data_IF_132103820919
#
_entry.id   IF_132103820919
#
_cell.length_a   1.000
_cell.length_b   1.000
_cell.length_c   1.000
_cell.angle_alpha   90.00
_cell.angle_beta   90.00
_cell.angle_gamma   90.00
#
_symmetry.space_group_name_H-M   'P 1'
#
loop_
_entity.id
_entity.type
_entity.pdbx_description
1 polymer ?
#
# COMPACT_ATOMS: atom_id res chain seq x y z
N UNK A 1 7.91 8.46 -24.59
CA UNK A 1 9.28 8.69 -24.10
C UNK A 1 9.88 7.53 -23.26
N UNK A 2 11.33 7.69 -23.34
CA UNK A 2 12.61 6.93 -22.85
C UNK A 2 13.21 7.51 -22.04
N UNK A 3 12.89 6.78 -20.64
CA UNK A 3 13.87 7.03 -19.68
C UNK A 3 15.16 6.37 -19.58
N UNK A 4 16.05 6.61 -19.24
CA UNK A 4 16.92 5.21 -18.84
C UNK A 4 18.10 5.38 -17.34
N UNK A 5 17.56 4.39 -16.65
CA UNK A 5 18.59 4.27 -14.79
C UNK A 5 19.57 2.99 -15.10
N UNK A 6 20.48 3.31 -14.11
CA UNK A 6 21.26 2.33 -13.97
C UNK A 6 21.17 0.67 -14.03
N UNK A 7 19.66 1.03 -13.63
CA UNK A 7 18.57 -1.18 -13.46
C UNK A 7 17.82 -1.15 -13.91
N UNK A 8 16.96 0.19 -14.51
CA UNK A 8 16.01 -0.18 -15.12
C UNK A 8 16.19 0.72 -16.65
N UNK A 9 14.93 0.31 -17.65
CA UNK A 9 14.35 1.17 -18.63
C UNK A 9 12.85 1.37 -18.71
N UNK A 10 12.51 2.69 -18.64
CA UNK A 10 11.30 2.98 -19.14
C UNK A 10 10.87 3.60 -20.20
N UNK A 11 9.66 2.75 -21.11
CA UNK A 11 9.44 2.88 -22.21
C UNK A 11 7.96 3.35 -22.35
N UNK A 12 7.32 4.74 -22.54
CA UNK A 12 6.21 5.40 -23.32
C UNK A 12 5.93 4.69 -24.76
N UNK A 13 4.66 4.29 -25.05
CA UNK A 13 4.37 3.71 -26.10
C UNK A 13 2.56 4.38 -25.90
N UNK A 14 2.83 4.95 -27.26
CA UNK A 14 1.10 5.23 -27.54
C UNK A 14 0.88 4.03 -28.47
N UNK A 15 -0.49 3.64 -28.32
CA UNK A 15 -1.07 2.32 -29.31
C UNK A 15 -2.03 2.81 -29.71
N UNK A 16 -2.25 3.20 -31.26
CA UNK A 16 -3.58 3.56 -31.42
C UNK A 16 -4.99 2.32 -32.06
N UNK A 17 -6.05 1.99 -31.87
CA UNK A 17 -6.42 1.01 -32.55
C UNK A 17 -7.63 2.06 -33.29
N UNK A 18 -8.59 0.77 -34.64
CA UNK A 18 -9.39 0.87 -35.21
C UNK A 18 -9.87 0.13 -34.98
N UNK A 19 -11.66 0.28 -34.74
CA UNK A 19 -12.21 -0.85 -35.15
C UNK A 19 -13.18 -0.27 -35.76
N UNK A 20 -14.11 -0.03 -36.98
CA UNK A 20 -15.23 0.36 -37.57
C UNK A 20 -16.72 -0.16 -36.69
N UNK A 21 -16.39 -1.16 -36.24
CA UNK A 21 -18.10 -1.60 -35.20
C UNK A 21 -17.52 -1.39 -33.74
N UNK A 22 -17.19 -0.51 -32.93
CA UNK A 22 -17.11 -0.85 -31.77
C UNK A 22 -17.97 -1.52 -31.42
N UNK A 23 -17.98 -2.43 -30.47
CA UNK A 23 -19.04 -2.81 -29.03
C UNK A 23 -19.05 -1.99 -28.25
N UNK A 24 -18.83 -0.87 -27.94
CA UNK A 24 -18.93 -0.31 -26.77
C UNK A 24 -18.85 1.70 -27.60
N UNK A 25 -20.23 2.19 -26.48
CA UNK A 25 -20.43 3.29 -27.00
C UNK A 25 -19.39 4.06 -26.59
N UNK A 26 -18.99 5.47 -26.89
CA UNK A 26 -17.95 6.39 -26.50
C UNK A 26 -18.06 6.60 -24.41
N UNK A 27 -17.64 7.81 -24.29
CA UNK A 27 -17.67 7.78 -22.84
C UNK A 27 -17.15 9.84 -22.99
N UNK A 28 -17.28 10.15 -22.28
CA UNK A 28 -16.52 11.93 -22.13
C UNK A 28 -15.04 12.11 -22.18
N UNK A 29 -14.26 11.39 -21.70
CA UNK A 29 -12.95 10.75 -22.01
C UNK A 29 -12.55 10.31 -23.88
N UNK A 30 -13.54 9.57 -24.40
CA UNK A 30 -13.53 8.65 -25.20
C UNK A 30 -14.90 9.35 -26.40
N UNK A 31 -14.78 10.28 -27.30
CA UNK A 31 -15.59 10.59 -27.91
C UNK A 31 -16.13 10.13 -29.27
N UNK A 32 -15.08 9.24 -30.01
CA UNK A 32 -15.48 8.45 -30.96
C UNK A 32 -14.75 6.75 -30.98
N UNK A 33 -15.35 5.97 -30.32
CA UNK A 33 -15.17 4.54 -29.91
C UNK A 33 -14.33 3.95 -31.02
N UNK A 34 -14.24 4.36 -32.50
CA UNK A 34 -13.81 3.31 -32.81
C UNK A 34 -12.23 3.71 -33.17
N UNK A 35 -11.86 4.93 -32.45
CA UNK A 35 -10.53 5.27 -32.61
C UNK A 35 -10.01 5.76 -30.81
N UNK A 36 -9.46 4.35 -30.61
CA UNK A 36 -8.53 4.39 -28.88
C UNK A 36 -7.13 4.72 -29.10
N UNK A 37 -6.70 5.31 -28.64
CA UNK A 37 -5.13 5.65 -28.37
C UNK A 37 -5.19 5.27 -26.27
N UNK A 38 -3.89 4.21 -26.47
CA UNK A 38 -3.68 4.35 -25.23
C UNK A 38 -2.20 4.11 -24.76
N UNK A 39 -1.84 5.02 -24.29
CA UNK A 39 -0.42 5.37 -23.18
C UNK A 39 -0.18 4.06 -22.33
N UNK A 40 0.97 3.14 -22.96
CA UNK A 40 1.27 1.82 -22.09
C UNK A 40 3.04 2.49 -21.54
N UNK A 41 3.27 2.56 -20.57
CA UNK A 41 4.55 2.22 -19.77
C UNK A 41 5.14 0.79 -19.85
N UNK A 42 6.34 0.71 -20.78
CA UNK A 42 6.91 -0.68 -20.84
C UNK A 42 8.10 -0.54 -19.61
N UNK A 43 8.54 -1.12 -18.65
CA UNK A 43 9.32 -1.21 -18.04
C UNK A 43 10.48 -2.25 -18.04
N UNK A 44 11.37 -1.67 -18.28
CA UNK A 44 12.49 -2.95 -18.73
C UNK A 44 13.70 -2.86 -17.15
N UNK A 45 13.52 -4.31 -16.50
CA UNK A 45 14.47 -4.07 -15.15
C UNK A 45 15.44 -5.57 -15.71
N UNK A 46 16.98 -4.73 -15.00
CA UNK A 46 17.50 -6.12 -14.85
C UNK A 46 17.69 -6.88 -13.87
N UNK A 47 17.41 -8.35 -14.46
CA UNK A 47 17.36 -9.18 -12.71
C UNK A 47 18.97 -9.36 -12.52
N UNK A 48 18.74 -9.01 -10.82
CA UNK A 48 19.84 -9.50 -10.15
C UNK A 48 20.12 -10.77 -10.59
N UNK A 49 22.06 -10.75 -10.57
CA UNK A 49 22.71 -11.85 -10.04
C UNK A 49 23.03 -12.19 -8.50
N UNK A 50 22.58 -12.60 -7.58
CA UNK A 50 23.02 -12.75 -6.48
C UNK A 50 22.38 -14.63 -5.80
N UNK A 51 23.10 -14.72 -4.81
CA UNK A 51 22.45 -16.31 -3.90
C UNK A 51 20.98 -15.79 -3.47
N UNK A 52 19.63 -15.20 -3.95
CA UNK A 52 18.36 -15.37 -3.71
C UNK A 52 17.98 -16.67 -3.69
N UNK A 53 17.38 -17.35 -3.00
CA UNK A 53 16.56 -18.72 -2.79
C UNK A 53 15.04 -18.36 -2.82
N UNK A 54 14.39 -19.05 -3.95
CA UNK A 54 12.86 -18.82 -4.39
C UNK A 54 12.56 -19.45 -2.40
N UNK A 55 11.11 -19.29 -2.22
CA UNK A 55 10.50 -19.67 -1.08
C UNK A 55 9.39 -20.37 -1.79
N UNK A 56 8.84 -21.21 -1.78
CA UNK A 56 7.08 -21.57 -1.96
C UNK A 56 6.65 -20.93 -1.91
N UNK A 57 4.88 -20.77 -1.80
CA UNK A 57 3.80 -20.01 -1.40
C UNK A 57 3.37 -21.42 0.06
N UNK A 58 2.65 -20.84 0.64
CA UNK A 58 1.90 -22.15 1.93
C UNK A 58 0.56 -21.36 1.62
N UNK A 59 -0.86 -22.09 1.33
CA UNK A 59 -1.46 -21.67 1.70
C UNK A 59 -2.06 -21.38 3.13
N UNK A 60 -1.62 -21.21 4.18
CA UNK A 60 -2.18 -21.12 5.62
C UNK A 60 -1.48 -19.65 5.39
N UNK A 61 -0.66 -18.88 4.72
CA UNK A 61 0.20 -17.37 4.55
C UNK A 61 -0.50 -16.79 3.05
N UNK A 62 -1.08 -15.21 3.87
CA UNK A 62 -1.26 -14.64 2.95
C UNK A 62 -0.18 -13.86 2.51
N UNK A 63 0.48 -14.11 0.68
CA UNK A 63 1.50 -13.96 0.47
C UNK A 63 1.15 -13.66 -1.13
N UNK A 64 1.96 -12.48 -1.85
CA UNK A 64 1.50 -12.56 -3.19
C UNK A 64 2.75 -13.50 -4.12
N UNK A 65 2.41 -13.97 -5.27
CA UNK A 65 3.47 -14.36 -5.34
C UNK A 65 3.79 -14.87 -6.86
N UNK A 66 4.38 -15.33 -7.63
CA UNK A 66 4.59 -15.51 -8.89
C UNK A 66 4.58 -16.90 -8.97
N UNK A 67 4.20 -17.40 -10.02
CA UNK A 67 3.40 -18.82 -10.91
C UNK A 67 4.62 -19.37 -11.32
N UNK A 68 5.79 -20.31 -11.06
CA UNK A 68 6.72 -21.23 -11.99
C UNK A 68 6.16 -21.93 -12.81
N UNK A 69 5.60 -22.45 -13.49
CA UNK A 69 5.75 -23.77 -14.80
C UNK A 69 7.00 -24.64 -14.67
N UNK A 70 6.77 -25.54 -14.50
CA UNK A 70 7.65 -26.75 -15.07
C UNK A 70 7.34 -27.15 -16.34
N UNK A 71 7.91 -26.32 -17.31
CA UNK A 71 7.65 -27.40 -18.93
C UNK A 71 8.40 -29.10 -19.02
N UNK A 72 9.25 -29.36 -17.82
CA UNK A 72 9.35 -30.20 -17.94
C UNK A 72 8.50 -31.99 -17.48
N UNK A 73 7.96 -31.57 -16.84
CA UNK A 73 6.90 -31.39 -15.53
C UNK A 73 5.73 -32.93 -16.18
N UNK A 74 5.20 -33.61 -15.78
CA UNK A 74 4.19 -34.43 -16.60
C UNK A 74 2.95 -34.82 -15.30
N UNK A 75 3.21 -33.73 -14.67
CA UNK A 75 2.33 -33.56 -13.41
C UNK A 75 0.93 -32.82 -14.23
N UNK A 76 -0.01 -33.03 -13.52
CA UNK A 76 -1.43 -32.27 -14.18
C UNK A 76 -1.52 -30.74 -13.62
N UNK A 77 -0.74 -30.26 -12.65
CA UNK A 77 -0.57 -28.69 -12.62
C UNK A 77 0.81 -29.05 -12.25
N UNK A 78 1.28 -28.21 -13.39
CA UNK A 78 3.13 -28.22 -13.71
C UNK A 78 3.65 -27.29 -13.19
N UNK A 79 3.10 -26.41 -12.51
CA UNK A 79 3.45 -24.99 -11.47
C UNK A 79 3.68 -25.14 -10.08
N UNK A 80 4.52 -24.27 -9.66
CA UNK A 80 4.62 -24.25 -7.92
C UNK A 80 4.94 -22.36 -8.10
N UNK A 81 3.89 -22.14 -7.04
CA UNK A 81 3.68 -20.68 -6.32
C UNK A 81 4.53 -20.41 -5.67
N UNK A 82 5.90 -19.15 -6.34
CA UNK A 82 6.79 -18.51 -5.50
C UNK A 82 6.82 -17.43 -4.85
N UNK A 83 6.80 -17.30 -3.04
CA UNK A 83 5.93 -15.99 -2.70
C UNK A 83 7.12 -15.15 -3.22
N UNK A 84 6.80 -13.28 -2.63
CA UNK A 84 7.15 -12.51 -3.14
C UNK A 84 7.49 -12.26 -2.00
N UNK A 85 9.29 -11.76 -1.83
CA UNK A 85 10.07 -11.06 -0.85
C UNK A 85 11.30 -10.36 -0.85
N UNK A 86 11.69 -9.67 -0.19
CA UNK A 86 12.70 -9.37 0.08
C UNK A 86 14.41 -10.04 -0.10
N UNK A 87 15.34 -10.12 -0.64
CA UNK A 87 16.34 -10.20 -0.05
C UNK A 87 17.00 -10.02 0.85
N UNK A 88 16.73 -10.40 2.25
CA UNK A 88 17.58 -9.94 3.48
C UNK A 88 18.33 -10.89 3.89
N UNK A 89 19.39 -10.89 3.85
CA UNK A 89 20.98 -11.16 4.08
C UNK A 89 21.55 -10.72 5.71
N UNK A 90 21.50 -11.48 6.67
CA UNK A 90 22.25 -10.97 7.97
C UNK A 90 23.54 -10.98 8.15
N UNK A 91 24.12 -9.35 8.62
CA UNK A 91 25.34 -9.12 8.51
C UNK A 91 26.15 -10.10 9.05
N UNK A 92 25.72 -10.38 10.43
CA UNK A 92 26.27 -11.61 10.83
C UNK A 92 25.25 -12.84 11.22
N UNK A 93 25.59 -13.67 10.71
CA UNK A 93 24.17 -14.65 10.28
C UNK A 93 24.61 -15.95 11.47
N UNK A 94 25.71 -15.85 12.48
CA UNK A 94 25.40 -16.41 14.08
C UNK A 94 24.76 -15.65 14.94
N UNK A 95 24.26 -14.41 15.31
CA UNK A 95 23.76 -14.09 15.93
C UNK A 95 22.16 -14.05 15.76
N UNK A 96 21.38 -14.10 16.97
CA UNK A 96 20.09 -14.02 16.67
C UNK A 96 19.38 -13.15 16.34
N UNK A 97 19.71 -11.79 16.58
CA UNK A 97 19.07 -10.23 15.79
C UNK A 97 20.18 -10.08 15.19
N UNK A 98 20.40 -9.63 13.83
CA UNK A 98 21.46 -9.28 12.86
C UNK A 98 20.81 -7.82 12.25
N UNK A 99 21.58 -6.73 11.79
CA UNK A 99 21.12 -6.27 10.71
C UNK A 99 21.38 -6.93 9.45
N UNK A 100 20.38 -6.10 8.25
CA UNK A 100 20.57 -6.84 7.21
C UNK A 100 21.91 -6.25 7.03
N UNK A 101 22.93 -6.91 5.52
CA UNK A 101 24.07 -6.37 4.76
C UNK A 101 23.19 -4.96 3.69
N UNK A 102 22.00 -5.19 3.32
CA UNK A 102 21.18 -3.81 2.63
C UNK A 102 19.71 -3.83 3.30
N UNK A 103 19.45 -2.91 4.27
CA UNK A 103 18.10 -3.08 4.26
C UNK A 103 17.15 -2.38 3.64
N UNK A 104 15.88 -2.61 3.73
CA UNK A 104 15.13 -1.90 2.74
C UNK A 104 14.74 -0.80 3.12
N UNK A 105 15.56 0.52 2.32
CA UNK A 105 15.05 1.88 2.19
C UNK A 105 14.31 2.06 1.55
N UNK A 106 12.73 3.06 2.37
CA UNK A 106 11.87 3.91 1.91
C UNK A 106 12.25 5.12 1.84
N UNK A 107 12.35 6.05 0.90
CA UNK A 107 12.66 7.41 0.19
C UNK A 107 11.05 8.00 0.46
N UNK A 108 10.88 9.20 1.12
CA UNK A 108 9.57 10.17 1.74
C UNK A 108 9.98 11.21 0.28
N UNK A 109 9.05 11.13 -0.49
CA UNK A 109 9.24 12.16 -1.64
C UNK A 109 9.73 13.72 -1.43
N UNK A 110 10.07 14.53 -1.62
CA UNK A 110 10.64 15.95 -1.50
C UNK A 110 8.94 16.78 -1.75
N UNK A 111 8.34 16.28 -2.48
CA UNK A 111 7.58 17.54 -2.86
C UNK A 111 6.07 16.81 -1.31
N UNK A 112 6.43 15.61 -0.40
CA UNK A 112 5.65 15.65 0.47
C UNK A 112 5.28 16.87 1.75
N UNK A 113 4.59 17.27 1.96
CA UNK A 113 3.95 17.96 3.23
C UNK A 113 4.88 17.84 4.51
N UNK A 114 5.59 19.05 5.31
CA UNK A 114 6.51 18.32 6.06
C UNK A 114 5.66 18.30 7.17
N UNK A 115 4.30 18.65 7.37
CA UNK A 115 3.33 18.29 8.38
C UNK A 115 3.13 16.61 8.77
N UNK A 116 3.05 15.90 7.65
CA UNK A 116 3.37 14.56 7.52
C UNK A 116 4.18 13.81 7.25
N UNK A 117 5.57 13.94 6.99
CA UNK A 117 6.39 13.13 6.43
C UNK A 117 6.61 12.61 8.10
N UNK A 118 6.65 13.23 9.89
CA UNK A 118 6.94 12.25 10.51
C UNK A 118 6.09 11.22 10.72
N UNK A 119 4.65 11.43 10.55
CA UNK A 119 3.76 10.62 10.82
C UNK A 119 4.09 9.11 9.79
N UNK A 120 4.18 9.74 8.46
CA UNK A 120 4.50 8.49 7.33
C UNK A 120 6.12 7.70 8.05
N UNK A 121 7.06 8.32 8.06
CA UNK A 121 8.32 8.19 8.61
C UNK A 121 8.00 7.03 9.96
N UNK A 122 7.03 6.87 10.67
CA UNK A 122 7.41 6.55 11.75
C UNK A 122 6.71 5.33 12.02
N UNK A 123 5.33 5.45 10.80
CA UNK A 123 4.46 4.38 10.47
C UNK A 123 5.72 3.70 9.38
N UNK A 124 6.71 3.74 8.51
CA UNK A 124 6.96 2.52 7.66
C UNK A 124 8.33 1.77 8.69
N UNK A 125 8.93 2.89 9.91
CA UNK A 125 9.76 2.43 10.48
C UNK A 125 8.88 1.28 11.64
N UNK A 126 7.75 1.46 11.90
CA UNK A 126 7.37 0.45 12.89
C UNK A 126 7.25 -1.09 12.27
N UNK A 127 7.33 -1.09 10.77
CA UNK A 127 8.02 -2.73 10.41
C UNK A 127 9.35 -3.65 11.20
N UNK A 128 10.06 -2.85 11.62
CA UNK A 128 11.28 -2.99 12.16
C UNK A 128 10.74 -3.88 13.31
N UNK A 129 9.83 -3.47 14.12
CA UNK A 129 8.77 -4.28 14.94
C UNK A 129 8.28 -5.94 14.60
N UNK A 130 8.29 -6.28 13.71
CA UNK A 130 7.92 -7.89 13.33
C UNK A 130 9.28 -8.38 12.51
N UNK A 131 9.69 -7.09 11.56
CA UNK A 131 11.45 -7.63 11.36
C UNK A 131 12.32 -7.93 12.61
N UNK A 132 12.58 -8.03 13.71
CA UNK A 132 12.69 -8.16 14.94
C UNK A 132 12.59 -9.41 15.18
N UNK A 133 11.35 -9.72 15.17
CA UNK A 133 10.67 -10.90 15.46
C UNK A 133 11.07 -12.13 14.19
N UNK A 134 11.84 -11.78 13.40
CA UNK A 134 12.15 -12.44 12.15
C UNK A 134 13.81 -12.49 12.16
N UNK A 135 14.35 -12.02 12.91
CA UNK A 135 15.69 -11.82 13.79
C UNK A 135 16.45 -10.60 13.13
N UNK A 136 15.80 -9.06 12.34
CA UNK A 136 16.47 -8.41 11.90
C UNK A 136 16.53 -6.83 12.67
N UNK A 137 17.50 -7.00 12.66
CA UNK A 137 17.10 -5.31 13.38
C UNK A 137 17.74 -4.20 12.09
N UNK A 138 16.84 -3.03 12.51
CA UNK A 138 16.82 -2.33 11.33
C UNK A 138 16.90 -2.63 9.82
N UNK A 139 15.75 -3.46 9.75
CA UNK A 139 15.76 -3.84 8.12
C UNK A 139 15.39 -2.54 7.39
N UNK A 140 14.03 -2.21 7.91
CA UNK A 140 13.74 -1.25 7.01
C UNK A 140 14.16 0.36 7.55
N UNK A 141 15.09 1.29 6.85
CA UNK A 141 14.97 2.66 7.06
C UNK A 141 14.17 3.46 6.20
N UNK A 142 14.10 4.67 6.33
CA UNK A 142 13.27 5.76 6.10
C UNK A 142 14.38 7.02 5.84
N UNK A 143 14.47 7.44 4.15
CA UNK A 143 15.48 8.74 4.46
C UNK A 143 14.10 9.62 3.55
N UNK A 144 14.99 10.73 3.76
CA UNK A 144 13.76 12.23 2.73
C UNK A 144 14.70 12.27 1.57
N UNK A 145 13.59 12.50 0.45
CA UNK A 145 14.38 13.04 -1.09
C UNK A 145 15.08 14.05 -0.79
N UNK A 146 16.21 14.42 -1.43
CA UNK A 146 16.82 16.00 -1.26
C UNK A 146 16.32 16.27 -2.29
N UNK A 147 15.98 18.18 -2.21
CA UNK A 147 15.34 18.64 -3.16
C UNK A 147 16.34 19.26 -4.01
N UNK A 148 17.43 18.63 -4.13
CA UNK A 148 18.74 18.49 -5.35
C UNK A 148 19.26 17.19 -5.90
N UNK A 149 18.14 16.49 -5.65
CA UNK A 149 18.25 14.79 -5.81
C UNK A 149 18.51 14.84 -7.46
N UNK A 150 19.39 13.98 -7.84
CA UNK A 150 19.61 13.51 -9.32
C UNK A 150 18.50 12.31 -9.54
N UNK A 151 17.55 12.29 -8.71
CA UNK A 151 16.99 10.56 -9.72
C UNK A 151 15.30 11.24 -8.92
N UNK A 152 14.62 10.29 -10.16
CA UNK A 152 13.35 9.86 -9.73
C UNK A 152 12.15 9.19 -9.38
N UNK A 153 11.05 8.79 -8.81
CA UNK A 153 11.06 7.15 -8.48
C UNK A 153 10.50 6.62 -9.49
N UNK A 154 10.95 6.64 -11.02
CA UNK A 154 11.35 5.74 -12.01
C UNK A 154 12.11 5.21 -11.69
N UNK A 155 12.93 5.44 -10.79
CA UNK A 155 14.39 4.68 -10.86
C UNK A 155 14.30 3.73 -9.91
N UNK A 156 14.34 1.90 -10.40
CA UNK A 156 14.09 1.29 -9.23
C UNK A 156 15.17 1.22 -8.49
N UNK A 157 16.31 1.72 -7.86
CA UNK A 157 17.52 1.85 -7.35
C UNK A 157 16.64 2.46 -5.80
N UNK A 158 15.55 3.23 -6.10
CA UNK A 158 14.71 3.82 -4.62
C UNK A 158 13.45 3.40 -5.03
N UNK A 159 12.96 2.96 -3.65
CA UNK A 159 11.69 2.81 -3.36
C UNK A 159 11.19 4.04 -2.37
N UNK A 160 10.23 4.88 -3.20
CA UNK A 160 9.55 5.83 -3.14
C UNK A 160 8.04 6.01 -2.84
N UNK A 161 8.34 7.00 -1.03
CA UNK A 161 6.86 6.69 -0.72
C UNK A 161 6.53 8.29 -1.23
N UNK A 162 5.28 8.14 -2.27
CA UNK A 162 5.32 9.40 -3.23
C UNK A 162 4.05 10.15 -2.79
N UNK A 163 3.57 11.08 -2.87
CA UNK A 163 2.83 12.45 -2.73
C UNK A 163 2.24 12.63 -3.66
N UNK A 164 0.68 12.40 -4.07
CA UNK A 164 -0.04 12.66 -5.73
C UNK A 164 -1.43 13.38 -4.96
N UNK A 165 -1.49 14.18 -5.39
CA UNK A 165 -3.02 14.89 -5.60
C UNK A 165 -3.87 15.25 -7.37
N UNK A 166 -4.47 14.29 -7.09
CA UNK A 166 -5.20 14.20 -8.10
C UNK A 166 -6.54 14.13 -8.15
N UNK A 167 -7.51 14.72 -8.75
CA UNK A 167 -9.02 15.30 -8.95
C UNK A 167 -9.96 14.66 -8.96
N UNK A 168 -10.14 13.41 -9.17
CA UNK A 168 -10.87 12.06 -8.86
C UNK A 168 -9.83 10.67 -8.82
N UNK A 169 -9.30 10.56 -8.22
CA UNK A 169 -8.30 9.47 -8.38
C UNK A 169 -8.89 7.85 -7.66
N UNK A 170 -8.56 7.31 -8.30
CA UNK A 170 -9.43 5.69 -8.00
C UNK A 170 -8.81 5.11 -6.92
N UNK A 171 -7.94 5.60 -5.90
CA UNK A 171 -7.44 4.86 -4.94
C UNK A 171 -6.73 6.20 -3.91
N UNK A 172 -7.18 5.95 -2.47
CA UNK A 172 -6.46 6.69 -2.11
C UNK A 172 -5.02 6.18 -1.43
N UNK A 173 -4.25 4.97 -1.46
CA UNK A 173 -2.77 4.27 -1.39
C UNK A 173 -2.98 3.13 -2.11
N UNK A 174 -1.67 3.46 -3.35
CA UNK A 174 -1.78 2.09 -3.92
C UNK A 174 0.15 1.78 -3.39
N UNK A 175 0.62 0.36 -3.01
CA UNK A 175 1.77 0.07 -3.26
C UNK A 175 2.23 -1.22 -3.72
N UNK A 176 2.54 -0.66 -5.50
CA UNK A 176 3.16 -1.82 -6.12
C UNK A 176 4.21 -1.58 -5.84
N UNK A 177 4.64 -3.43 -6.23
CA UNK A 177 6.54 -4.07 -6.34
C UNK A 177 6.69 -4.93 -7.11
N UNK A 178 7.78 -4.76 -7.97
CA UNK A 178 8.35 -5.48 -8.69
C UNK A 178 9.18 -6.87 -8.01
N UNK A 179 8.42 -7.55 -9.09
CA UNK A 179 8.91 -9.08 -8.71
C UNK A 179 9.65 -9.53 -9.61
N UNK A 180 10.70 -10.26 -9.41
CA UNK A 180 11.27 -11.25 -10.41
C UNK A 180 10.43 -12.18 -10.70
N UNK A 181 9.77 -12.72 -11.89
CA UNK A 181 8.91 -13.65 -12.33
C UNK A 181 9.62 -14.99 -12.00
N UNK A 182 10.88 -15.36 -12.21
CA UNK A 182 11.53 -16.92 -12.09
C UNK A 182 11.39 -16.98 -10.26
N UNK A 183 11.66 -16.15 -9.60
CA UNK A 183 12.21 -16.86 -8.15
C UNK A 183 11.36 -15.27 -7.25
N UNK A 184 10.27 -15.33 -7.42
CA UNK A 184 9.24 -13.97 -6.17
C UNK A 184 10.43 -13.14 -5.93
N UNK A 185 11.62 -12.45 -5.97
CA UNK A 185 12.83 -11.65 -5.41
C UNK A 185 12.33 -10.50 -5.71
N UNK A 186 11.71 -9.68 -4.75
CA UNK A 186 11.04 -8.30 -4.67
C UNK A 186 12.69 -7.22 -5.12
N UNK A 187 12.03 -6.68 -6.46
CA UNK A 187 13.35 -5.71 -6.89
C UNK A 187 13.70 -4.12 -6.41
N UNK A 188 12.19 -3.57 -6.36
CA UNK A 188 11.76 -2.42 -5.81
C UNK A 188 10.15 -2.27 -5.31
N UNK A 189 9.58 -1.04 -4.83
CA UNK A 189 8.80 -0.69 -4.55
C UNK A 189 8.54 0.46 -4.28
N UNK A 190 6.87 1.17 -4.92
CA UNK A 190 6.73 2.27 -4.50
C UNK A 190 5.21 2.80 -4.15
N UNK A 191 5.32 3.41 -3.31
CA UNK A 191 3.68 3.92 -2.84
C UNK A 191 3.43 5.19 -2.94
N UNK A 192 2.12 5.19 -3.53
CA UNK A 192 1.55 6.43 -3.73
C UNK A 192 0.30 6.68 -2.57
N UNK A 193 0.35 7.95 -2.25
CA UNK A 193 -0.39 8.45 -1.09
C UNK A 193 -1.23 9.49 -1.80
N UNK A 194 -2.59 9.36 -1.69
CA UNK A 194 -3.12 10.47 -2.39
C UNK A 194 -3.89 11.39 -1.39
N UNK A 195 -3.71 12.69 -1.77
CA UNK A 195 -3.79 13.75 -0.77
C UNK A 195 -5.42 13.86 -0.68
N UNK A 196 -6.17 13.75 -1.41
CA UNK A 196 -7.63 13.98 -1.14
C UNK A 196 -7.94 12.42 -0.37
N UNK A 197 -7.70 11.64 -0.17
CA UNK A 197 -7.57 10.38 0.69
C UNK A 197 -7.85 11.00 2.61
N UNK A 198 -6.96 12.30 2.65
CA UNK A 198 -7.24 13.20 3.75
C UNK A 198 -8.12 13.87 3.99
N UNK A 199 -8.38 14.55 2.71
CA UNK A 199 -9.55 15.70 2.65
C UNK A 199 -10.95 15.33 2.24
N UNK A 200 -11.49 13.74 1.82
CA UNK A 200 -12.64 13.68 1.23
C UNK A 200 -13.85 14.67 2.33
N UNK A 201 -13.64 15.73 2.38
CA UNK A 201 -15.01 16.47 2.73
C UNK A 201 -15.97 16.29 1.77
N UNK A 202 -15.32 15.76 0.26
CA UNK A 202 -16.28 16.14 -1.18
C UNK A 202 -17.36 14.77 -0.47
N UNK A 203 -16.72 13.66 -0.16
CA UNK A 203 -17.59 12.49 -0.12
C UNK A 203 -18.59 12.49 0.91
N UNK A 204 -18.21 13.21 2.47
CA UNK A 204 -19.22 13.62 3.61
C UNK A 204 -20.14 14.38 2.95
N UNK A 205 -20.22 15.21 1.81
CA UNK A 205 -21.00 16.04 1.58
C UNK A 205 -22.13 15.48 0.68
N UNK A 206 -21.41 15.00 -0.12
CA UNK A 206 -21.78 13.73 -1.03
C UNK A 206 -23.44 12.68 -0.11
N UNK A 207 -22.84 12.24 0.66
CA UNK A 207 -23.52 11.24 1.93
C UNK A 207 -24.92 12.15 2.80
N UNK A 208 -24.39 13.57 2.69
CA UNK A 208 -25.30 14.41 3.44
C UNK A 208 -26.44 14.60 2.74
N UNK A 209 -26.22 15.46 1.31
CA UNK A 209 -26.64 16.10 0.27
C UNK A 209 -27.78 15.42 -0.07
N UNK A 210 -27.24 13.73 -0.38
CA UNK A 210 -28.44 12.76 -0.77
C UNK A 210 -27.75 12.89 -2.77
N UNK A 211 -26.87 13.80 -2.85
CA UNK A 211 -26.63 13.83 -4.21
C UNK A 211 -25.46 12.89 -4.84
N UNK A 212 -26.07 11.64 -4.81
CA UNK A 212 -25.00 10.59 -5.62
C UNK A 212 -25.70 10.06 -7.08
N UNK A 213 -25.31 11.03 -7.96
CA UNK A 213 -25.22 10.60 -9.18
C UNK A 213 -24.91 9.11 -9.16
N UNK A 214 -25.98 8.64 -9.66
CA UNK A 214 -26.04 7.36 -9.41
C UNK A 214 -25.11 6.16 -10.82
N UNK A 215 -24.40 7.48 -11.23
CA UNK A 215 -23.55 6.91 -12.20
C UNK A 215 -22.10 7.09 -11.31
N UNK A 216 -21.67 7.23 -10.53
CA UNK A 216 -20.37 7.17 -9.60
C UNK A 216 -20.66 5.40 -9.24
N UNK A 217 -20.68 4.69 -10.13
CA UNK A 217 -20.85 3.04 -10.25
C UNK A 217 -19.42 2.83 -8.96
N UNK A 218 -19.32 2.43 -7.74
CA UNK A 218 -18.33 1.84 -6.57
C UNK A 218 -18.17 0.92 -7.53
N UNK A 219 -17.49 1.03 -7.72
CA UNK A 219 -16.02 0.53 -8.56
C UNK A 219 -15.28 -0.42 -7.93
N UNK A 220 -15.93 -1.55 -7.66
CA UNK A 220 -15.11 -2.56 -6.65
C UNK A 220 -14.17 -2.90 -7.47
N UNK A 221 -12.37 -2.82 -6.61
CA UNK A 221 -10.63 -2.51 -7.26
C UNK A 221 -11.14 -3.78 -8.20
N UNK A 222 -10.61 -4.11 -8.91
CA UNK A 222 -10.00 -5.23 -9.78
C UNK A 222 -9.42 -5.90 -9.05
N UNK A 223 -9.33 -7.16 -8.98
CA UNK A 223 -8.82 -8.06 -8.44
C UNK A 223 -6.94 -7.64 -8.10
N UNK A 224 -6.84 -6.48 -8.81
CA UNK A 224 -5.22 -5.74 -8.64
C UNK A 224 -5.19 -4.80 -7.75
N UNK A 225 -6.22 -4.12 -7.48
CA UNK A 225 -5.74 -2.71 -6.46
C UNK A 225 -6.55 -3.35 -5.05
N UNK A 226 -5.58 -2.37 -4.46
CA UNK A 226 -5.88 -2.44 -3.02
C UNK A 226 -7.35 -1.82 -2.83
N UNK A 227 -8.15 -2.02 -1.75
CA UNK A 227 -9.72 -1.86 -1.53
C UNK A 227 -9.79 -0.43 -0.62
N UNK A 228 -8.57 -0.81 0.61
CA UNK A 228 -8.26 -0.33 1.88
C UNK A 228 -8.55 1.36 2.30
N UNK A 229 -8.01 1.80 0.93
CA UNK A 229 -7.24 3.56 1.05
C UNK A 229 -9.62 3.82 1.04
N UNK A 230 -10.51 2.90 -0.36
CA UNK A 230 -12.14 3.35 -0.43
C UNK A 230 -12.57 3.04 1.14
N UNK A 231 -12.51 1.59 1.73
CA UNK A 231 -13.06 1.62 3.22
C UNK A 231 -12.42 2.89 4.29
N UNK A 232 -10.94 3.06 4.24
CA UNK A 232 -10.74 4.02 5.43
C UNK A 232 -11.25 5.29 4.52
N UNK A 233 -11.02 5.64 3.58
CA UNK A 233 -12.14 7.02 3.02
C UNK A 233 -13.38 7.03 3.52
N UNK A 234 -14.22 5.73 3.34
CA UNK A 234 -15.94 5.91 4.11
C UNK A 234 -15.81 5.69 5.56
N UNK A 235 -14.77 5.01 5.93
CA UNK A 235 -15.29 4.51 7.97
C UNK A 235 -14.33 6.51 8.14
N UNK A 236 -13.52 7.21 7.45
CA UNK A 236 -12.95 8.09 7.87
C UNK A 236 -13.73 9.28 7.87
N UNK A 237 -14.55 9.34 6.51
CA UNK A 237 -15.81 10.49 6.66
C UNK A 237 -16.79 10.52 7.53
N UNK A 238 -17.45 9.04 8.10
CA UNK A 238 -18.04 8.86 9.00
C UNK A 238 -17.53 9.59 10.36
N UNK A 239 -16.12 9.12 10.53
CA UNK A 239 -15.66 9.22 11.81
C UNK A 239 -15.20 10.88 11.94
N UNK A 240 -15.03 11.50 10.89
CA UNK A 240 -15.15 12.83 11.33
C UNK A 240 -16.10 13.78 11.33
N UNK A 241 -17.34 13.01 10.63
CA UNK A 241 -19.16 13.64 11.36
C UNK A 241 -19.25 12.91 12.47
N UNK A 242 -19.52 12.10 13.04
CA UNK A 242 -19.22 11.63 14.04
C UNK A 242 -18.70 12.09 15.06
N UNK A 243 -17.80 12.47 15.31
CA UNK A 243 -16.21 13.39 16.27
C UNK A 243 -17.27 15.03 15.78
N UNK A 244 -17.01 15.15 14.82
CA UNK A 244 -17.96 16.92 14.99
C UNK A 244 -19.57 17.02 15.77
N UNK A 245 -19.93 16.02 15.40
CA UNK A 245 -21.11 16.47 16.04
C UNK A 245 -21.32 16.06 17.40
N UNK A 246 -20.09 15.33 17.76
CA UNK A 246 -20.09 15.32 19.90
C UNK A 246 -19.68 16.19 19.90
N UNK A 247 -18.98 17.32 19.31
CA UNK A 247 -18.11 18.57 19.70
C UNK A 247 -16.90 18.14 20.16
N UNK A 248 -16.47 17.39 19.74
CA UNK A 248 -14.96 16.49 19.99
C UNK A 248 -14.34 17.91 19.92
N UNK A 249 -12.71 18.09 20.65
CA UNK A 249 -11.84 18.62 20.39
C UNK A 249 -10.93 18.55 18.87
N UNK A 250 -10.43 19.53 18.56
CA UNK A 250 -9.87 19.84 17.42
C UNK A 250 -8.32 18.76 17.43
N UNK A 251 -7.98 18.58 18.48
CA UNK A 251 -6.88 17.20 19.01
C UNK A 251 -7.36 15.80 18.64
N UNK A 252 -8.48 15.86 18.86
CA UNK A 252 -9.24 14.41 18.42
C UNK A 252 -9.47 14.21 16.85
N UNK A 253 -9.76 15.71 16.07
CA UNK A 253 -9.82 15.20 14.55
C UNK A 253 -8.46 15.52 14.08
N UNK A 254 -7.95 15.75 14.56
CA UNK A 254 -6.32 15.57 13.80
C UNK A 254 -5.83 14.04 14.46
N UNK A 255 -5.91 13.37 15.48
CA UNK A 255 -5.45 12.69 15.47
C UNK A 255 -6.14 11.20 14.54
N UNK A 256 -7.63 11.69 14.25
CA UNK A 256 -8.28 10.63 13.58
C UNK A 256 -7.91 10.83 12.46
N UNK A 257 -7.29 11.85 11.67
CA UNK A 257 -6.65 11.92 10.21
C UNK A 257 -5.09 11.63 10.39
N UNK A 258 -4.25 11.62 11.74
CA UNK A 258 -2.78 10.61 11.97
C UNK A 258 -3.04 9.35 11.93
N UNK A 259 -4.34 8.80 12.71
CA UNK A 259 -4.11 7.55 12.95
C UNK A 259 -4.50 6.30 11.38
N UNK A 260 -5.63 7.57 10.78
CA UNK A 260 -5.75 7.13 9.34
C UNK A 260 -5.28 7.14 8.11
N UNK A 261 -4.13 7.86 8.09
CA UNK A 261 -2.83 8.00 7.50
C UNK A 261 -1.72 6.83 8.03
N UNK A 262 -1.50 6.93 9.36
CA UNK A 262 0.03 5.98 9.41
C UNK A 262 -0.78 4.39 9.36
N UNK A 263 -2.19 4.12 9.90
CA UNK A 263 -2.93 2.56 9.19
C UNK A 263 -2.22 2.28 7.65
N UNK A 264 -3.43 3.09 7.07
CA UNK A 264 -2.92 3.16 5.35
C UNK A 264 -1.46 2.85 5.19
N UNK A 265 -0.62 3.57 5.47
CA UNK A 265 0.92 3.84 5.35
C UNK A 265 1.66 2.20 5.83
N UNK A 266 0.80 1.45 6.81
CA UNK A 266 1.85 0.61 7.40
C UNK A 266 0.77 -0.45 6.21
N UNK A 267 -0.88 -0.48 5.90
CA UNK A 267 -1.13 -1.00 5.16
C UNK A 267 -0.51 -1.57 3.48
N UNK A 268 0.12 -0.61 2.99
CA UNK A 268 0.26 -0.58 1.82
C UNK A 268 1.72 -0.71 1.72
N UNK A 269 2.72 -0.48 2.70
CA UNK A 269 4.16 -1.20 2.94
C UNK A 269 4.22 -2.61 3.23
N UNK A 270 3.28 -2.96 4.09
CA UNK A 270 2.64 -4.55 3.99
C UNK A 270 2.50 -5.24 2.69
N UNK A 271 2.03 -4.96 1.93
CA UNK A 271 2.00 -5.23 0.00
C UNK A 271 3.58 -4.99 -0.55
N UNK A 272 4.07 -4.07 -0.17
CA UNK A 272 5.52 -3.73 -0.64
C UNK A 272 6.34 -5.08 0.20
N UNK A 273 6.12 -5.67 0.92
CA UNK A 273 6.48 -6.54 1.67
C UNK A 273 6.46 -8.30 0.65
N UNK A 274 5.50 -7.80 0.14
CA UNK A 274 4.70 -9.07 -0.29
C UNK A 274 3.85 -9.97 0.58
N UNK A 275 2.99 -9.16 1.43
CA UNK A 275 1.93 -9.72 1.90
C UNK A 275 0.68 -9.54 1.57
N UNK A 276 -0.25 -10.31 1.31
CA UNK A 276 -1.81 -10.07 0.75
C UNK A 276 -2.62 -10.09 1.92
N UNK A 277 -3.83 -9.60 1.53
CA UNK A 277 -4.94 -9.40 2.58
C UNK A 277 -4.81 -10.88 3.31
N UNK A 278 -5.16 -10.10 4.68
CA UNK A 278 -5.45 -10.63 6.12
C UNK A 278 -7.36 -10.38 6.08
N UNK A 279 -8.19 -10.62 5.24
CA UNK A 279 -9.79 -10.23 5.63
C UNK A 279 -10.13 -10.60 7.37
N UNK A 280 -9.31 -11.80 7.79
CA UNK A 280 -9.50 -12.44 8.92
C UNK A 280 -9.06 -11.85 10.18
N UNK A 281 -8.86 -10.86 10.19
CA UNK A 281 -7.78 -10.21 11.18
C UNK A 281 -8.62 -9.22 12.12
N UNK A 282 -9.57 -8.88 12.16
CA UNK A 282 -10.38 -8.01 13.15
C UNK A 282 -11.32 -9.09 14.03
N UNK A 283 -11.04 -10.42 13.91
CA UNK A 283 -11.90 -11.33 14.05
C UNK A 283 -10.55 -12.07 15.58
N UNK A 284 -9.49 -11.05 15.61
CA UNK A 284 -8.74 -11.37 16.65
C UNK A 284 -9.48 -11.45 18.00
N UNK A 285 -9.65 -10.21 18.64
CA UNK A 285 -9.76 -9.23 19.53
C UNK A 285 -11.70 -8.79 19.07
N UNK A 286 -12.40 -9.32 20.96
CA UNK A 286 -13.72 -9.19 20.99
C UNK A 286 -13.47 -7.34 21.10
N UNK A 287 -14.82 -7.11 20.87
CA UNK A 287 -14.99 -5.72 21.68
C UNK A 287 -14.87 -4.98 22.99
N UNK A 288 -15.13 -6.37 24.31
CA UNK A 288 -14.44 -5.64 25.14
C UNK A 288 -13.05 -5.78 25.15
N UNK A 289 -12.50 -6.58 24.92
CA UNK A 289 -10.88 -6.98 24.70
C UNK A 289 -10.49 -5.48 23.84
N UNK A 290 -10.91 -4.90 23.16
CA UNK A 290 -10.81 -3.98 22.46
C UNK A 290 -10.37 -2.50 23.05
N UNK A 291 -11.27 -2.80 23.63
CA UNK A 291 -11.98 -1.57 24.94
C UNK A 291 -10.87 -1.80 25.76
N UNK A 292 -10.43 -3.02 25.93
CA UNK A 292 -9.09 -2.71 27.28
C UNK A 292 -7.62 -2.06 27.52
N UNK A 293 -7.53 -1.14 27.98
CA UNK A 293 -6.72 -0.17 28.49
C UNK A 293 -4.91 -0.65 28.15
N UNK A 294 -5.19 -2.39 28.52
CA UNK A 294 -3.61 -3.03 28.22
C UNK A 294 -3.32 -3.29 26.95
N UNK A 295 -4.57 -3.88 26.30
CA UNK A 295 -4.45 -3.73 25.29
C UNK A 295 -4.56 -2.99 23.98
N UNK A 296 -5.11 -1.73 24.27
CA UNK A 296 -4.60 -0.45 23.62
C UNK A 296 -3.27 0.22 23.84
N UNK A 297 -2.61 -0.12 24.72
CA UNK A 297 -1.29 0.22 25.24
C UNK A 297 -0.37 -0.44 24.13
N UNK A 298 -1.09 -1.58 23.62
CA UNK A 298 -0.20 -2.61 22.37
C UNK A 298 0.12 -1.97 21.21
N UNK A 299 -0.68 -0.77 20.79
CA UNK A 299 -1.20 -0.30 19.45
C UNK A 299 -2.08 -1.26 18.48
N UNK A 300 -2.14 -2.60 19.09
CA UNK A 300 -3.12 -3.44 18.17
C UNK A 300 -4.18 -3.85 18.49
N UNK A 301 -5.20 -3.51 17.43
CA UNK A 301 -6.70 -3.45 17.35
C UNK A 301 -7.09 -4.51 16.63
N UNK A 302 -6.35 -5.38 15.92
CA UNK A 302 -6.83 -6.05 15.11
C UNK A 302 -5.37 -7.40 14.36
N UNK A 303 -5.29 -7.99 14.60
CA UNK A 303 -4.36 -9.46 14.54
C UNK A 303 -3.19 -8.93 13.05
N UNK A 304 -3.71 -7.85 12.07
CA UNK A 304 -2.99 -7.91 11.15
C UNK A 304 -3.45 -6.52 10.52
N UNK A 305 -2.31 -6.08 10.31
CA UNK A 305 -2.37 -4.23 9.36
C UNK A 305 -3.02 -4.59 7.74
N UNK A 306 -2.98 -6.12 7.51
CA UNK A 306 -3.38 -6.01 6.11
C UNK A 306 -4.72 -6.62 5.94
N UNK A 307 -5.67 -6.50 7.33
CA UNK A 307 -7.44 -6.49 7.09
C UNK A 307 -8.00 -4.68 6.46
N UNK A 308 -9.24 -4.81 6.51
CA UNK A 308 -10.02 -3.43 6.24
C UNK A 308 -10.73 -3.51 7.79
N UNK A 309 -10.24 -2.51 8.72
CA UNK A 309 -11.06 -2.92 9.38
C UNK A 309 -11.98 -1.37 9.63
N UNK A 310 -13.12 -1.44 10.32
CA UNK A 310 -13.88 -0.45 10.43
C UNK A 310 -13.11 0.59 11.68
N UNK A 311 -13.25 1.83 11.59
CA UNK A 311 -12.88 2.59 13.21
C UNK A 311 -13.19 2.28 14.19
N UNK A 312 -12.64 2.45 15.19
CA UNK A 312 -12.67 2.28 16.62
C UNK A 312 -12.99 3.65 17.50
N UNK A 313 -14.41 3.46 17.93
CA UNK A 313 -14.86 4.83 18.63
C UNK A 313 -14.91 4.15 19.69
N UNK A 314 -14.22 4.93 21.02
CA UNK A 314 -13.91 4.80 22.16
C UNK A 314 -15.78 5.42 22.58
N UNK A 315 -16.33 4.59 24.03
CA UNK A 315 -17.32 4.63 24.38
C UNK A 315 -17.46 6.64 24.90
N UNK A 316 -16.41 7.48 25.15
CA UNK A 316 -15.67 8.34 25.76
C UNK A 316 -15.02 8.79 24.59
N UNK A 317 -14.81 10.32 24.93
CA UNK A 317 -13.02 10.92 24.31
C UNK A 317 -11.75 10.67 25.15
N UNK A 318 -12.52 10.57 26.24
CA UNK A 318 -11.04 10.67 27.79
C UNK A 318 -10.50 9.02 27.63
N UNK A 319 -11.44 8.27 26.68
CA UNK A 319 -10.65 6.94 26.16
C UNK A 319 -10.44 6.46 24.82
N UNK A 320 -10.75 7.82 24.26
CA UNK A 320 -10.40 7.45 22.27
C UNK A 320 -8.74 7.61 22.64
N UNK A 321 -8.25 6.62 22.61
CA UNK A 321 -6.66 6.71 22.45
C UNK A 321 -6.06 6.49 20.93
N UNK A 322 -7.07 5.43 19.97
CA UNK A 322 -6.59 5.06 18.75
C UNK A 322 -7.79 4.98 18.05
N UNK A 323 -8.27 5.43 17.26
CA UNK A 323 -9.41 5.10 15.77
C UNK A 323 -8.82 3.90 14.69
N UNK A 324 -7.11 3.69 14.88
CA UNK A 324 -6.82 2.44 13.92
C UNK A 324 -5.97 1.88 14.69
N UNK A 325 -5.36 0.46 14.03
CA UNK A 325 -4.16 -0.43 15.14
C UNK A 325 -3.02 0.26 14.27
N UNK A 326 -2.59 0.57 15.35
CA UNK A 326 -0.72 1.56 14.73
C UNK A 326 0.65 0.26 14.78
N UNK A 327 0.42 -0.68 15.01
CA UNK A 327 1.44 -1.74 15.17
C UNK A 327 0.92 -3.01 14.12
N UNK A 328 2.01 -3.28 13.54
CA UNK A 328 2.02 -4.35 12.07
C UNK A 328 1.47 -6.04 12.89
#
# INVERSE_FOLDING_TARGET
ALRSYPQNTDIEVEYAFFNAAPGVSGSDAVTDSRHIAIRAMHSLIEMPKNDYQPRYADARLGSFNQQITDLTSTEVAPYRDVINRWHLVKKDPSVALSEPVKPITYWIENTTPLAWRPTIRSAALEWNKAFEKAGFRNAVEVKIQPDDADWEAGDLRYNVLRWTSSPNPPFGGYGPSFANPRTGQLLGADIMLEFSFLNRSTLARELIQGESDSTTAVLWPSDHHCGVSHVLGLGGAFAELAVKAAGSSAEIEEQLKRDRLYYLILHEIGHTLGMNHNMKATQLLSRDQISDPSVKATGILAGSVMDYPAVNFAETEAEQTLFYTIAP
#
